data_IF_476622250313
#
_entry.id   IF_476622250313
#
_cell.length_a   1.000
_cell.length_b   1.000
_cell.length_c   1.000
_cell.angle_alpha   90.00
_cell.angle_beta   90.00
_cell.angle_gamma   90.00
#
_symmetry.space_group_name_H-M   'P 1'
#
loop_
_entity.id
_entity.type
_entity.pdbx_description
1 polymer ?
#
# COMPACT_ATOMS: atom_id res chain seq x y z
N UNK A 1 -4.42 32.34 10.44
CA UNK A 1 -4.23 31.02 10.77
C UNK A 1 -3.41 30.21 10.50
N UNK A 2 -2.50 29.83 11.74
CA UNK A 2 -1.23 29.34 11.29
C UNK A 2 -1.49 27.77 11.07
N UNK A 3 -1.25 26.88 10.00
CA UNK A 3 -1.73 25.53 9.73
C UNK A 3 -0.54 24.91 10.79
N UNK A 4 -1.62 23.80 11.63
CA UNK A 4 -0.38 22.95 12.12
C UNK A 4 0.59 21.58 11.66
N UNK A 5 1.93 22.48 11.20
CA UNK A 5 2.65 21.34 10.87
C UNK A 5 2.19 19.50 11.48
N UNK A 6 1.80 18.69 11.17
CA UNK A 6 1.50 17.99 10.99
C UNK A 6 3.08 17.24 11.92
N UNK A 7 2.78 17.03 13.36
CA UNK A 7 3.72 16.17 13.80
C UNK A 7 4.42 15.14 13.49
N UNK A 8 5.82 14.65 13.06
CA UNK A 8 5.93 13.68 13.14
C UNK A 8 6.45 12.80 14.32
N UNK A 9 5.39 12.54 15.00
CA UNK A 9 5.22 11.80 16.19
C UNK A 9 5.82 10.17 16.10
N UNK A 10 6.84 10.02 16.81
CA UNK A 10 7.20 8.56 16.89
C UNK A 10 6.18 7.46 17.37
N UNK A 11 6.09 6.76 16.93
CA UNK A 11 4.77 5.65 17.60
C UNK A 11 4.89 5.11 19.12
N UNK A 12 3.84 5.15 19.56
CA UNK A 12 3.34 4.53 20.50
C UNK A 12 3.85 3.16 20.63
N UNK A 13 4.83 2.80 21.55
CA UNK A 13 5.74 1.33 22.08
C UNK A 13 4.46 0.20 22.42
N UNK A 14 3.35 0.37 21.79
CA UNK A 14 2.81 -1.26 21.74
C UNK A 14 3.32 -1.97 20.63
N UNK A 15 2.73 -3.35 20.77
CA UNK A 15 3.11 -4.17 20.35
C UNK A 15 3.69 -4.42 18.48
N UNK A 16 4.77 -3.61 17.89
CA UNK A 16 4.34 -3.19 16.93
C UNK A 16 4.84 -4.80 15.88
N UNK A 17 3.97 -4.49 14.75
CA UNK A 17 3.94 -6.03 13.63
C UNK A 17 4.52 -5.33 12.48
N UNK A 18 5.38 -6.44 11.28
CA UNK A 18 5.57 -5.23 10.50
C UNK A 18 6.75 -4.87 10.52
N UNK A 19 6.58 -3.87 9.13
CA UNK A 19 7.93 -3.03 9.00
C UNK A 19 7.63 -1.48 9.66
N UNK A 20 8.94 -0.93 10.06
CA UNK A 20 8.67 0.65 10.52
C UNK A 20 8.85 1.41 9.44
N UNK A 21 8.37 2.87 9.17
CA UNK A 21 8.42 3.36 8.01
C UNK A 21 10.21 3.10 7.44
N UNK A 22 11.21 3.08 8.26
CA UNK A 22 12.64 3.58 6.86
C UNK A 22 12.65 2.20 6.43
N UNK A 23 12.29 0.80 7.34
CA UNK A 23 12.27 -0.46 6.72
C UNK A 23 11.29 -0.66 5.00
N UNK A 24 10.14 -0.05 5.24
CA UNK A 24 9.87 -0.24 4.39
C UNK A 24 9.45 0.54 3.25
N UNK A 25 10.12 2.30 3.39
CA UNK A 25 10.98 2.79 2.53
C UNK A 25 12.07 2.31 1.78
N UNK A 26 12.93 1.77 2.23
CA UNK A 26 13.69 1.00 2.16
C UNK A 26 13.35 -0.21 1.02
N UNK A 27 12.61 -0.79 1.41
CA UNK A 27 12.30 -2.38 0.73
C UNK A 27 10.85 -2.04 -0.40
N UNK A 28 10.42 -0.55 -0.82
CA UNK A 28 9.44 -0.11 -1.70
C UNK A 28 10.78 0.61 -2.43
N UNK A 29 11.42 1.65 -2.09
CA UNK A 29 11.62 2.70 -3.37
C UNK A 29 13.55 1.96 -3.60
N UNK A 30 14.33 1.78 -2.25
CA UNK A 30 16.02 1.18 -2.95
C UNK A 30 15.94 0.15 -3.80
N UNK A 31 16.59 -0.14 -5.00
CA UNK A 31 16.87 -0.88 -5.23
C UNK A 31 17.54 -0.74 -6.71
N UNK A 32 18.07 -1.72 -7.19
CA UNK A 32 18.73 -2.32 -8.48
C UNK A 32 17.97 -1.79 -9.61
N UNK A 33 16.74 -1.36 -9.62
CA UNK A 33 15.97 -0.98 -10.71
C UNK A 33 16.13 1.08 -11.10
N UNK A 34 16.80 1.29 -12.33
CA UNK A 34 17.27 2.59 -12.32
C UNK A 34 16.11 3.33 -12.45
N UNK A 35 14.74 3.39 -12.55
CA UNK A 35 13.86 4.00 -12.88
C UNK A 35 12.95 4.74 -11.76
N UNK A 36 12.31 5.17 -12.36
CA UNK A 36 11.24 6.01 -11.08
C UNK A 36 9.86 4.30 -10.61
N UNK A 37 9.08 4.81 -9.97
CA UNK A 37 8.25 3.57 -9.08
C UNK A 37 7.00 2.98 -10.43
N UNK A 38 7.50 1.64 -10.19
CA UNK A 38 7.10 1.14 -11.71
C UNK A 38 5.72 1.11 -11.50
N UNK A 39 4.93 1.90 -10.67
CA UNK A 39 3.21 1.20 -10.40
C UNK A 39 2.59 2.95 -10.55
N UNK A 40 3.55 4.04 -11.04
CA UNK A 40 3.24 5.32 -11.06
C UNK A 40 1.56 5.45 -11.98
N UNK A 41 1.66 4.95 -12.82
CA UNK A 41 0.81 5.42 -14.02
C UNK A 41 -0.19 4.21 -14.11
N UNK A 42 -0.69 2.94 -12.64
CA UNK A 42 -1.14 2.82 -12.46
C UNK A 42 -2.71 3.09 -11.52
N UNK A 43 -3.42 1.89 -11.56
CA UNK A 43 -4.67 2.41 -10.27
C UNK A 43 -4.23 1.99 -9.02
N UNK A 44 -4.13 2.73 -7.99
CA UNK A 44 -3.82 2.93 -6.84
C UNK A 44 -3.62 1.24 -6.39
N UNK A 45 -4.54 0.24 -6.51
CA UNK A 45 -5.39 -1.09 -6.63
C UNK A 45 -3.89 -2.00 -7.26
N UNK A 46 -3.80 -1.57 -7.97
CA UNK A 46 -2.70 -2.08 -8.92
C UNK A 46 -1.54 -1.66 -8.65
N UNK A 47 -1.42 -0.95 -8.44
CA UNK A 47 -0.19 -0.04 -7.89
C UNK A 47 0.33 -1.21 -6.41
N UNK A 48 -0.90 -1.13 -5.37
CA UNK A 48 -0.42 -1.83 -4.07
C UNK A 48 -0.22 -3.29 -4.05
N UNK A 49 -0.76 -4.04 -5.47
CA UNK A 49 -0.31 -5.31 -5.79
C UNK A 49 0.71 -5.28 -6.28
N UNK A 50 1.58 -3.99 -7.01
CA UNK A 50 3.20 -4.19 -7.60
C UNK A 50 4.41 -3.79 -6.61
N UNK A 51 3.77 -2.99 -5.44
CA UNK A 51 4.60 -2.43 -4.38
C UNK A 51 4.27 -4.06 -3.37
N UNK A 52 3.45 -4.46 -2.86
CA UNK A 52 3.21 -6.47 -2.41
C UNK A 52 4.00 -7.08 -3.28
N UNK A 53 4.23 -6.76 -4.57
CA UNK A 53 5.67 -8.25 -4.68
C UNK A 53 6.80 -7.24 -4.89
N UNK A 54 7.38 -6.89 -4.68
CA UNK A 54 8.38 -6.16 -4.90
C UNK A 54 8.59 -6.55 -3.32
N UNK A 55 8.31 -5.73 -2.02
CA UNK A 55 7.93 -6.72 -0.57
C UNK A 55 8.51 -7.59 -0.64
N UNK A 56 7.57 -8.59 -0.89
CA UNK A 56 7.43 -9.83 -0.61
C UNK A 56 9.25 -10.50 -1.38
N UNK A 57 9.33 -10.10 -2.76
CA UNK A 57 10.25 -10.55 -3.30
C UNK A 57 11.52 -10.19 -2.58
N UNK A 58 11.56 -8.87 -1.61
CA UNK A 58 13.27 -8.81 -1.03
C UNK A 58 12.88 -9.28 0.50
N UNK A 59 12.12 -9.49 0.90
CA UNK A 59 11.21 -10.16 2.64
C UNK A 59 11.63 -11.73 2.59
N UNK A 60 11.89 -12.34 1.19
CA UNK A 60 12.16 -13.66 1.21
C UNK A 60 12.63 -13.82 -0.47
N UNK A 61 13.67 -13.73 -0.21
CA UNK A 61 15.45 -13.85 -1.13
C UNK A 61 15.67 -15.31 -1.23
N UNK A 62 15.07 -15.61 -2.38
CA UNK A 62 15.16 -17.29 -3.13
C UNK A 62 13.69 -18.00 -2.89
N UNK A 63 12.89 -17.05 -2.74
CA UNK A 63 11.23 -17.58 -2.86
C UNK A 63 10.99 -17.49 -4.29
N UNK A 64 9.74 -17.99 -4.02
CA UNK A 64 9.11 -18.16 -5.57
C UNK A 64 8.59 -16.75 -6.25
N UNK A 65 9.13 -15.62 -5.80
CA UNK A 65 8.88 -14.05 -6.85
C UNK A 65 10.19 -14.19 -6.40
N UNK A 66 10.79 -13.50 -7.37
CA UNK A 66 11.76 -12.38 -8.46
C UNK A 66 11.36 -11.13 -7.85
N UNK A 67 12.84 -10.63 -8.21
CA UNK A 67 13.02 -8.41 -7.79
C UNK A 67 12.18 -8.20 -9.02
N UNK A 68 11.69 -8.94 -10.21
CA UNK A 68 11.35 -8.59 -11.24
C UNK A 68 10.12 -8.50 -11.56
N UNK A 69 9.56 -9.34 -10.60
CA UNK A 69 7.97 -9.77 -10.73
C UNK A 69 6.94 -8.30 -10.92
N UNK A 70 7.63 -7.53 -9.92
CA UNK A 70 6.94 -5.97 -9.83
C UNK A 70 6.91 -5.72 -11.05
N UNK A 71 8.32 -4.95 -12.07
CA UNK A 71 7.93 -4.54 -13.05
C UNK A 71 7.68 -5.29 -13.94
N UNK A 72 7.36 -6.63 -14.11
CA UNK A 72 6.91 -7.53 -15.56
C UNK A 72 5.34 -7.34 -14.98
N UNK A 73 5.12 -7.07 -13.74
CA UNK A 73 3.04 -7.23 -13.43
C UNK A 73 2.61 -5.40 -13.76
N UNK A 74 3.72 -4.46 -13.19
CA UNK A 74 3.06 -3.09 -13.86
C UNK A 74 3.31 -2.88 -15.44
N UNK A 75 4.31 -3.92 -16.39
CA UNK A 75 4.44 -3.34 -17.63
C UNK A 75 3.14 -3.86 -18.63
N UNK A 76 2.72 -5.52 -17.92
CA UNK A 76 1.30 -6.18 -18.25
C UNK A 76 0.34 -5.23 -18.10
N UNK A 77 -0.22 -4.91 -16.60
CA UNK A 77 -1.36 -4.13 -16.55
C UNK A 77 -1.17 -2.52 -17.32
N UNK A 78 -0.18 -2.04 -17.51
CA UNK A 78 -0.38 -0.75 -18.10
C UNK A 78 -0.96 -0.82 -19.88
N UNK A 79 -0.56 -2.40 -20.15
CA UNK A 79 -1.13 -2.61 -21.47
C UNK A 79 -2.38 -2.53 -21.92
N UNK A 80 -3.02 -2.71 -20.51
CA UNK A 80 -4.89 -3.13 -20.32
C UNK A 80 -5.47 -1.96 -19.88
N UNK A 81 -5.05 -0.83 -19.75
CA UNK A 81 -5.69 0.40 -19.19
C UNK A 81 -6.89 0.77 -19.75
N UNK A 82 -7.67 0.94 -19.63
CA UNK A 82 -9.25 1.17 -20.17
C UNK A 82 -10.16 1.93 -18.90
N UNK A 83 -10.70 3.23 -18.69
CA UNK A 83 -11.40 3.50 -17.78
C UNK A 83 -12.04 3.70 -16.36
N UNK A 84 -11.42 4.58 -15.70
CA UNK A 84 -12.29 5.23 -14.79
C UNK A 84 -13.66 4.87 -14.11
N UNK A 85 -13.16 5.37 -12.80
CA UNK A 85 -13.69 5.12 -11.72
C UNK A 85 -14.46 4.05 -11.14
N UNK A 86 -13.76 2.45 -10.77
CA UNK A 86 -14.34 1.02 -10.45
C UNK A 86 -14.52 1.77 -8.85
N UNK A 87 -16.14 0.69 -8.67
CA UNK A 87 -16.59 1.34 -7.39
C UNK A 87 -15.46 0.34 -5.85
N UNK A 88 -15.51 1.17 -5.01
CA UNK A 88 -14.78 0.18 -3.60
C UNK A 88 -14.65 -1.14 -3.55
N UNK A 89 -16.45 -2.30 -4.73
CA UNK A 89 -16.42 -3.42 -4.41
C UNK A 89 -15.30 -3.85 -5.73
N UNK A 90 -15.75 -3.07 -6.64
CA UNK A 90 -15.02 -3.67 -7.93
C UNK A 90 -13.62 -3.36 -7.78
N UNK A 91 -13.00 -2.16 -7.02
CA UNK A 91 -11.56 -1.88 -6.96
C UNK A 91 -10.65 -3.18 -6.34
N UNK A 92 -11.49 -3.93 -4.96
CA UNK A 92 -10.92 -4.54 -4.53
C UNK A 92 -11.36 -5.78 -5.25
N UNK A 93 -12.45 -6.38 -6.05
CA UNK A 93 -12.13 -7.36 -7.03
C UNK A 93 -10.97 -7.53 -7.44
N UNK A 94 -10.61 -6.31 -8.53
CA UNK A 94 -9.66 -5.98 -9.32
C UNK A 94 -8.28 -6.01 -8.66
N UNK A 95 -8.23 -5.90 -7.46
CA UNK A 95 -6.95 -6.09 -6.35
C UNK A 95 -6.98 -7.66 -5.69
N UNK A 96 -7.87 -8.42 -5.69
CA UNK A 96 -7.92 -9.99 -5.42
C UNK A 96 -7.22 -10.79 -6.65
N UNK A 97 -7.85 -10.09 -7.87
CA UNK A 97 -7.53 -10.87 -9.06
C UNK A 97 -6.33 -10.84 -9.58
N UNK A 98 -5.54 -9.29 -9.54
CA UNK A 98 -4.65 -9.21 -10.03
C UNK A 98 -3.56 -9.89 -9.06
N UNK A 99 -3.83 -10.07 -7.89
CA UNK A 99 -2.60 -10.40 -6.93
C UNK A 99 -2.57 -12.38 -7.59
N UNK A 100 -3.74 -12.77 -6.95
CA UNK A 100 -4.02 -14.17 -7.65
C UNK A 100 -3.49 -14.61 -8.77
N UNK A 101 -3.57 -13.65 -9.94
CA UNK A 101 -2.79 -13.90 -10.98
C UNK A 101 -1.46 -13.98 -11.52
N UNK A 102 -0.85 -13.04 -10.17
CA UNK A 102 0.73 -13.31 -9.88
C UNK A 102 1.30 -13.98 -8.82
N UNK A 103 0.36 -15.19 -8.59
CA UNK A 103 0.80 -16.28 -7.61
C UNK A 103 0.71 -15.35 -6.20
N UNK A 104 0.32 -14.31 -6.16
CA UNK A 104 -0.39 -14.08 -3.98
C UNK A 104 -1.71 -15.14 -4.24
N UNK A 105 -1.11 -14.84 -2.67
CA UNK A 105 -3.11 -15.18 -2.15
C UNK A 105 -3.44 -13.86 -1.64
N UNK A 106 -4.97 -13.67 -1.93
CA UNK A 106 -5.51 -12.19 -1.65
C UNK A 106 -6.83 -13.24 -0.95
N UNK A 107 -6.77 -12.45 0.82
CA UNK A 107 -8.48 -12.71 0.93
C UNK A 107 -8.89 -11.91 1.62
N UNK A 108 -10.35 -11.11 1.40
CA UNK A 108 -11.14 -10.02 2.35
C UNK A 108 -10.77 -10.45 4.20
N UNK A 109 -10.58 -9.61 4.34
CA UNK A 109 -10.93 -9.42 5.70
C UNK A 109 -11.44 -8.12 6.20
N UNK A 110 -11.85 -8.15 7.72
CA UNK A 110 -12.54 -6.78 8.24
C UNK A 110 -11.54 -5.76 9.09
N UNK A 111 -10.45 -6.64 8.30
CA UNK A 111 -9.30 -4.80 9.35
C UNK A 111 -7.65 -5.71 8.89
N UNK A 112 -6.91 -4.79 9.02
CA UNK A 112 -5.51 -5.27 9.09
C UNK A 112 -5.68 -6.03 9.94
N UNK A 113 -5.77 -6.57 11.05
CA UNK A 113 -5.08 -6.95 12.39
C UNK A 113 -4.78 -8.44 12.15
N UNK A 114 -5.26 -8.99 11.56
CA UNK A 114 -4.93 -10.48 10.81
C UNK A 114 -3.77 -10.41 9.94
N UNK A 115 -3.52 -9.66 9.23
CA UNK A 115 -2.26 -9.33 8.34
C UNK A 115 -1.38 -9.19 9.43
N UNK A 116 -1.29 -8.23 10.11
CA UNK A 116 -0.40 -7.50 11.74
C UNK A 116 -0.60 -8.67 12.55
N UNK A 117 -1.02 -9.77 12.77
CA UNK A 117 -0.77 -10.87 13.46
C UNK A 117 0.34 -11.57 12.69
N UNK A 118 -0.02 -11.94 11.50
CA UNK A 118 0.43 -12.62 10.58
C UNK A 118 2.33 -12.59 10.78
N UNK A 119 2.41 -11.09 10.98
CA UNK A 119 3.74 -10.79 10.33
C UNK A 119 4.52 -10.81 11.75
N UNK A 120 3.92 -10.63 12.90
CA UNK A 120 4.68 -11.00 14.33
C UNK A 120 5.17 -12.32 14.19
N UNK A 121 4.04 -12.85 13.50
CA UNK A 121 4.61 -14.45 13.45
C UNK A 121 5.82 -14.63 12.68
N UNK A 122 6.06 -13.96 11.68
CA UNK A 122 7.60 -14.02 10.45
C UNK A 122 6.39 -14.93 9.41
N UNK A 123 5.26 -14.48 9.49
CA UNK A 123 4.80 -14.73 7.84
C UNK A 123 4.38 -13.51 7.32
N UNK A 124 4.93 -13.80 6.02
CA UNK A 124 4.79 -12.12 5.74
C UNK A 124 3.40 -12.46 4.99
N UNK A 125 2.95 -11.01 5.56
CA UNK A 125 1.36 -10.54 4.87
C UNK A 125 1.27 -8.88 4.37
N UNK A 126 0.25 -8.68 3.68
CA UNK A 126 0.08 -6.74 3.59
C UNK A 126 -1.32 -7.09 4.03
N UNK A 127 -2.14 -5.98 4.26
CA UNK A 127 -3.24 -5.90 4.18
C UNK A 127 -3.71 -4.39 3.07
N UNK A 128 -4.25 -4.43 1.86
CA UNK A 128 -4.54 -3.35 1.00
C UNK A 128 -5.83 -3.11 1.55
N UNK A 129 -6.29 -1.69 1.81
CA UNK A 129 -7.47 -1.09 2.41
C UNK A 129 -7.54 -0.18 1.38
N UNK A 130 -9.12 -0.27 0.49
CA UNK A 130 -9.39 0.43 -0.50
C UNK A 130 -10.57 1.34 0.48
N UNK A 131 -10.56 2.81 -0.08
CA UNK A 131 -11.08 4.26 0.90
C UNK A 131 -11.76 4.40 -0.13
N UNK A 132 -12.89 5.06 -0.04
CA UNK A 132 -13.91 5.84 -1.04
C UNK A 132 -13.87 7.55 -0.70
N UNK A 133 -13.37 7.90 0.41
CA UNK A 133 -13.42 9.27 0.43
C UNK A 133 -12.16 9.83 0.51
N UNK A 134 -10.79 9.25 -0.34
CA UNK A 134 -9.51 9.67 -0.03
C UNK A 134 -9.38 11.06 -0.27
N UNK A 135 -8.63 11.88 0.49
CA UNK A 135 -8.22 13.31 0.13
C UNK A 135 -6.72 13.30 -0.11
N UNK A 136 -6.06 13.10 -0.99
CA UNK A 136 -4.89 12.89 -1.10
C UNK A 136 -4.10 14.69 -0.45
N UNK A 137 -2.85 14.68 -1.19
CA UNK A 137 -2.19 16.05 -1.35
C UNK A 137 -1.71 15.61 -2.60
N UNK A 138 -1.65 16.69 -3.12
CA UNK A 138 -0.84 17.25 -4.75
C UNK A 138 -0.66 18.01 -4.76
N UNK A 139 1.04 17.99 -5.37
CA UNK A 139 2.14 19.26 -5.74
C UNK A 139 0.89 19.57 -7.41
N UNK A 140 0.77 21.33 -7.18
CA UNK A 140 0.55 21.70 -8.32
C UNK A 140 1.44 21.99 -9.13
N UNK A 141 1.69 21.33 -10.42
CA UNK A 141 2.20 21.36 -11.87
C UNK A 141 2.76 22.89 -11.54
N UNK A 142 2.39 24.18 -11.25
CA UNK A 142 2.56 25.47 -12.05
C UNK A 142 3.08 26.08 -10.85
N UNK A 143 2.79 26.05 -9.45
CA UNK A 143 3.34 26.52 -8.40
C UNK A 143 4.06 25.93 -7.79
N UNK A 144 3.96 24.28 -7.25
CA UNK A 144 4.86 23.51 -6.60
C UNK A 144 4.48 23.35 -5.34
N UNK A 145 3.06 24.19 -4.97
CA UNK A 145 2.21 23.93 -3.91
C UNK A 145 1.30 22.57 -3.40
N UNK A 146 1.38 22.52 -2.15
CA UNK A 146 1.17 21.16 -1.83
C UNK A 146 -0.55 21.60 -1.93
N UNK A 147 -1.59 20.97 -1.80
CA UNK A 147 -2.65 20.91 -2.23
C UNK A 147 -3.56 19.79 -1.81
N UNK A 148 -4.38 19.82 -0.69
CA UNK A 148 -5.82 18.43 -0.17
C UNK A 148 -6.69 18.50 -1.70
N UNK A 149 -6.17 17.40 -2.24
CA UNK A 149 -7.60 17.31 -3.36
C UNK A 149 -8.66 15.96 -3.01
N UNK A 150 -9.67 15.99 -3.29
CA UNK A 150 -10.48 14.80 -2.98
C UNK A 150 -10.49 13.99 -4.23
N UNK A 151 -9.56 13.19 -3.96
CA UNK A 151 -9.31 12.26 -5.00
C UNK A 151 -10.34 10.97 -5.24
N UNK A 152 -11.48 10.69 -4.64
CA UNK A 152 -12.41 9.41 -4.03
C UNK A 152 -11.78 8.31 -4.02
N UNK A 153 -12.47 7.40 -4.64
CA UNK A 153 -11.65 6.20 -4.45
C UNK A 153 -10.08 5.93 -4.40
N UNK A 154 -9.20 5.08 -3.98
CA UNK A 154 -8.33 4.90 -3.30
C UNK A 154 -7.84 3.56 -2.85
N UNK A 155 -6.48 3.40 -2.97
CA UNK A 155 -5.97 2.24 -2.05
C UNK A 155 -4.45 2.08 -1.65
N UNK A 156 -4.77 1.96 -0.23
CA UNK A 156 -2.93 2.00 0.49
C UNK A 156 -2.91 0.10 1.34
N UNK A 157 -1.95 -0.05 0.64
CA UNK A 157 -0.82 -1.05 1.64
C UNK A 157 -0.63 -0.86 2.74
N UNK A 158 -1.17 -1.86 3.93
CA UNK A 158 -0.13 -1.82 5.38
C UNK A 158 0.66 -2.19 5.45
N UNK A 159 1.48 -2.18 6.04
CA UNK A 159 2.94 -2.86 5.60
C UNK A 159 3.63 -2.97 7.19
N UNK A 160 3.05 -2.56 8.25
CA UNK A 160 3.68 -2.70 9.77
C UNK A 160 2.23 -1.62 10.57
N UNK A 161 2.54 -1.89 11.84
CA UNK A 161 1.49 -1.03 12.81
C UNK A 161 1.47 -1.54 14.30
N UNK A 162 0.64 -0.90 14.87
CA UNK A 162 0.39 -1.21 16.35
C UNK A 162 -0.72 -2.51 16.20
N UNK A 163 -0.26 -3.80 16.69
CA UNK A 163 -1.12 -5.00 17.03
C UNK A 163 -2.35 -4.75 18.06
N UNK A 164 -2.79 -3.67 18.39
CA UNK A 164 -3.89 -3.50 19.93
C UNK A 164 -3.96 -2.17 19.85
N UNK A 165 -3.42 -1.57 18.96
CA UNK A 165 -3.67 0.40 18.87
C UNK A 165 -3.92 0.29 17.25
N UNK A 166 -4.34 1.74 16.80
CA UNK A 166 -4.88 2.20 15.92
C UNK A 166 -3.82 2.69 14.73
N UNK A 167 -2.61 2.91 15.00
CA UNK A 167 -1.52 3.41 14.14
C UNK A 167 -0.93 2.28 13.40
N UNK A 168 -1.34 2.57 12.16
CA UNK A 168 -0.53 1.70 10.96
C UNK A 168 0.86 2.71 10.11
N UNK A 169 1.50 1.61 9.75
CA UNK A 169 2.52 2.19 8.41
C UNK A 169 2.10 1.80 7.54
N UNK A 170 1.60 2.35 6.40
CA UNK A 170 0.39 2.42 5.49
C UNK A 170 1.61 2.94 4.05
N UNK A 171 1.81 2.63 3.05
CA UNK A 171 2.15 2.50 1.79
C UNK A 171 0.85 3.78 0.88
N UNK A 172 1.59 4.76 0.43
CA UNK A 172 0.18 5.41 -0.42
C UNK A 172 1.14 5.16 -2.22
N UNK A 173 0.33 4.47 -2.82
CA UNK A 173 0.86 4.81 -4.18
C UNK A 173 1.29 6.01 -5.19
N UNK A 174 0.22 7.24 -4.46
CA UNK A 174 0.32 7.98 -4.96
C UNK A 174 0.74 9.51 -4.51
N UNK A 175 1.39 9.21 -3.17
CA UNK A 175 2.43 10.07 -2.43
C UNK A 175 3.15 10.59 -3.37
N UNK A 176 4.41 11.30 -2.82
CA UNK A 176 4.93 12.73 -3.62
C UNK A 176 5.85 11.21 -4.56
N UNK A 177 6.82 11.52 -5.59
CA UNK A 177 7.78 10.86 -6.00
C UNK A 177 7.31 9.40 -6.68
N UNK A 178 6.10 9.27 -6.61
CA UNK A 178 5.03 7.58 -7.13
C UNK A 178 5.20 6.68 -6.15
N UNK A 179 4.91 7.05 -4.71
CA UNK A 179 4.81 6.51 -3.30
C UNK A 179 5.05 7.15 -2.14
N UNK A 180 4.47 7.07 -1.00
CA UNK A 180 5.01 7.45 -0.03
C UNK A 180 4.51 6.07 1.08
N UNK A 181 5.50 6.76 2.41
CA UNK A 181 4.98 5.67 3.83
C UNK A 181 5.32 6.46 4.67
N UNK A 182 4.12 6.75 5.15
CA UNK A 182 4.00 7.24 6.16
C UNK A 182 3.31 6.55 7.61
N UNK A 183 3.01 7.19 8.50
CA UNK A 183 1.86 6.77 9.87
C UNK A 183 0.77 7.47 9.73
N UNK A 184 -0.47 6.27 9.84
CA UNK A 184 -1.48 6.35 9.73
C UNK A 184 -2.34 5.97 11.01
N UNK A 185 -3.65 6.83 11.49
CA UNK A 185 -4.15 6.90 12.41
C UNK A 185 -5.32 6.47 12.16
N UNK A 186 -6.31 5.31 12.93
CA UNK A 186 -8.12 5.50 12.93
C UNK A 186 -8.13 6.55 12.62
N UNK A 187 -8.02 7.39 12.73
CA UNK A 187 -8.88 8.76 12.75
C UNK A 187 -8.72 8.70 10.98
N UNK A 188 -7.49 9.29 10.75
CA UNK A 188 -7.11 8.98 9.22
C UNK A 188 -8.07 8.25 8.27
N UNK A 189 -8.00 6.83 8.25
CA UNK A 189 -8.61 5.53 8.07
C UNK A 189 -10.28 5.97 8.00
N UNK A 190 -10.69 6.36 9.00
CA UNK A 190 -12.18 6.55 9.19
C UNK A 190 -12.63 8.06 8.17
N UNK A 191 -12.08 8.69 8.45
CA UNK A 191 -12.41 9.98 7.41
C UNK A 191 -12.28 9.66 5.95
N UNK A 192 -11.26 8.85 5.27
CA UNK A 192 -11.25 8.27 4.12
C UNK A 192 -12.16 7.01 3.89
N UNK A 193 -13.37 6.91 4.50
CA UNK A 193 -14.21 5.79 4.45
C UNK A 193 -13.56 4.50 3.94
N UNK A 194 -13.31 3.77 5.37
CA UNK A 194 -12.32 2.52 4.47
C UNK A 194 -14.44 0.96 4.38
N UNK A 195 -13.78 0.93 2.95
CA UNK A 195 -14.89 0.54 2.17
C UNK A 195 -14.25 -1.07 2.04
N UNK A 196 -13.15 -1.69 2.24
CA UNK A 196 -12.97 -2.67 1.77
C UNK A 196 -11.18 -3.19 2.78
N UNK A 197 -10.86 -4.50 3.37
CA UNK A 197 -9.64 -4.61 3.23
C UNK A 197 -9.38 -6.00 2.52
N UNK A 198 -7.86 -6.31 2.18
CA UNK A 198 -7.42 -7.45 1.01
C UNK A 198 -6.41 -7.13 1.80
N UNK A 199 -6.31 -8.79 2.52
CA UNK A 199 -4.93 -9.26 3.12
C UNK A 199 -4.43 -9.79 1.65
N UNK A 200 -2.70 -9.76 1.66
CA UNK A 200 -2.16 -10.39 0.50
C UNK A 200 -1.04 -11.02 1.19
N UNK A 201 -0.33 -12.55 1.02
CA UNK A 201 0.79 -13.23 1.05
C UNK A 201 1.38 -13.82 0.12
N UNK A 202 2.37 -14.56 0.27
CA UNK A 202 3.17 -15.00 -0.72
C UNK A 202 2.18 -16.55 -0.38
N UNK A 203 2.29 -17.29 -2.04
CA UNK A 203 1.59 -18.45 -1.88
C UNK A 203 2.74 -19.76 -1.41
N UNK A 204 2.58 -20.20 -0.56
CA UNK A 204 3.07 -21.47 0.42
C UNK A 204 3.93 -20.88 1.45
N UNK A 205 3.94 -19.57 1.59
CA UNK A 205 4.53 -18.67 3.21
C UNK A 205 4.15 -19.64 3.90
N UNK A 206 5.00 -20.41 5.26
CA UNK A 206 4.65 -21.18 6.33
C UNK A 206 3.94 -20.46 7.29
#
# INVERSE_FOLDING_TARGET
PAAAAGSAGAPPRELAAGLPVEAAQALLFLGPETGGAPWQTLPAELACVGAALRLFARLLPGGALDESACSRFCAERLSLSADGTTSAVAAAEALQAAAEAWGLEARRRPSAGASLKAMVQNRPAVCCVVLEDYVGIVEDPGSGEELEHEVGNHCLMVVGGDLLGTSHVAFDPFGLRGGEVAYWSAHSLRQASAAAWVELAPRGAP
#
